data_IF_804225504610
#
_entry.id   IF_804225504610
#
_cell.length_a   1.000
_cell.length_b   1.000
_cell.length_c   1.000
_cell.angle_alpha   90.00
_cell.angle_beta   90.00
_cell.angle_gamma   90.00
#
_symmetry.space_group_name_H-M   'P 1'
#
loop_
_entity.id
_entity.type
_entity.pdbx_description
1 polymer ?
#
# COMPACT_ATOMS: atom_id res chain seq x y z
N UNK A 1 -7.83 -8.25 -13.74
CA UNK A 1 -7.36 -7.88 -12.20
C UNK A 1 -7.75 -8.37 -11.31
N UNK A 2 -7.11 -8.68 -10.42
CA UNK A 2 -6.72 -9.71 -9.02
C UNK A 2 -8.53 -9.14 -8.35
N UNK A 3 -9.51 -9.64 -7.75
CA UNK A 3 -10.29 -9.84 -7.06
C UNK A 3 -10.15 -8.69 -5.62
N UNK A 4 -8.91 -9.49 -4.68
CA UNK A 4 -8.62 -9.37 -3.62
C UNK A 4 -7.26 -9.31 -3.50
N UNK A 5 -6.82 -7.49 -4.45
CA UNK A 5 -5.18 -7.97 -3.84
C UNK A 5 -4.87 -7.66 -2.27
N UNK A 6 -3.54 -8.61 -2.09
CA UNK A 6 -3.15 -7.72 -0.69
C UNK A 6 -2.37 -6.61 -0.45
N UNK A 7 -2.41 -6.68 0.61
CA UNK A 7 -1.89 -5.14 1.38
C UNK A 7 -0.34 -5.33 0.95
N UNK A 8 0.02 -4.07 -0.32
CA UNK A 8 1.66 -3.98 -0.65
C UNK A 8 2.87 -4.23 0.33
N UNK A 9 2.38 -4.06 1.71
CA UNK A 9 2.94 -3.87 2.86
C UNK A 9 3.54 -5.31 2.83
N UNK A 10 2.65 -6.32 2.88
CA UNK A 10 2.76 -8.01 2.47
C UNK A 10 3.78 -8.25 1.39
N UNK A 11 3.99 -7.49 0.14
CA UNK A 11 4.87 -8.06 -0.89
C UNK A 11 6.10 -7.18 -0.27
N UNK A 12 5.98 -5.82 0.10
CA UNK A 12 7.26 -5.38 0.69
C UNK A 12 7.88 -6.30 1.97
N UNK A 13 7.53 -6.95 2.61
CA UNK A 13 8.11 -8.27 3.34
C UNK A 13 8.87 -9.02 2.92
N UNK A 14 8.98 -9.38 1.60
CA UNK A 14 9.27 -10.24 0.87
C UNK A 14 10.66 -9.37 0.41
N UNK A 15 10.51 -8.22 -0.64
CA UNK A 15 11.46 -7.60 -0.70
C UNK A 15 12.64 -7.32 -0.35
N UNK A 16 11.88 -7.31 1.53
CA UNK A 16 13.13 -7.20 2.77
C UNK A 16 14.04 -7.93 2.61
N UNK A 17 13.03 -9.34 2.79
CA UNK A 17 13.62 -10.79 2.64
C UNK A 17 14.83 -10.81 1.84
N UNK A 18 14.20 -10.44 0.32
CA UNK A 18 15.18 -10.49 -0.85
C UNK A 18 16.85 -9.48 -0.55
N UNK A 19 16.58 -8.68 0.12
CA UNK A 19 17.91 -7.64 0.16
C UNK A 19 18.03 -7.79 1.50
N UNK A 20 18.21 -9.05 2.04
CA UNK A 20 18.95 -9.36 3.57
C UNK A 20 18.42 -8.37 4.75
N UNK A 21 17.49 -7.15 4.87
CA UNK A 21 17.33 -6.58 5.36
C UNK A 21 15.84 -6.84 6.67
N UNK A 22 17.16 -6.76 8.03
CA UNK A 22 15.87 -6.79 9.12
C UNK A 22 15.11 -5.26 8.80
N UNK A 23 13.82 -5.69 9.81
CA UNK A 23 13.07 -4.35 10.10
C UNK A 23 13.32 -3.11 10.76
N UNK A 24 14.72 -3.40 11.60
CA UNK A 24 15.52 -2.42 11.81
C UNK A 24 15.86 -1.38 10.92
N UNK A 25 17.08 -2.01 10.27
CA UNK A 25 17.96 -1.30 9.20
C UNK A 25 16.91 -0.71 8.25
N UNK A 26 15.89 -1.57 7.62
CA UNK A 26 14.53 -0.72 7.03
C UNK A 26 14.33 0.25 7.41
N UNK A 27 13.86 0.55 8.84
CA UNK A 27 13.08 1.65 9.43
C UNK A 27 14.77 3.00 9.35
N UNK A 28 15.30 2.64 10.05
CA UNK A 28 16.70 3.33 10.07
C UNK A 28 16.97 4.07 8.56
N UNK A 29 17.13 3.15 6.99
CA UNK A 29 16.92 3.77 5.68
C UNK A 29 16.28 4.38 5.07
N UNK A 30 14.88 3.87 5.52
CA UNK A 30 13.80 4.81 4.93
C UNK A 30 13.56 5.96 6.05
N UNK A 31 14.39 6.09 7.06
CA UNK A 31 14.27 7.32 8.23
C UNK A 31 12.81 7.75 8.78
N UNK A 32 12.35 6.57 9.30
CA UNK A 32 11.18 6.71 10.11
C UNK A 32 11.29 5.33 11.21
N UNK A 33 10.14 5.39 12.13
CA UNK A 33 10.09 4.39 13.37
C UNK A 33 10.14 2.73 12.60
N UNK A 34 10.58 1.68 13.51
CA UNK A 34 10.46 0.64 13.34
C UNK A 34 8.92 0.13 13.37
N UNK A 35 8.17 1.07 14.38
CA UNK A 35 6.78 0.35 14.36
C UNK A 35 6.07 1.34 12.83
N UNK A 36 6.26 2.59 12.51
CA UNK A 36 5.83 2.39 11.38
C UNK A 36 6.14 1.32 9.96
N UNK A 37 7.22 0.95 9.86
CA UNK A 37 7.68 -0.21 9.21
C UNK A 37 6.98 -1.48 9.35
N UNK A 38 6.79 -1.69 10.88
CA UNK A 38 6.34 -2.97 11.28
C UNK A 38 4.60 -2.75 10.68
N UNK A 39 4.04 -1.78 11.16
CA UNK A 39 2.48 -1.83 10.94
C UNK A 39 2.51 -1.30 9.15
N UNK A 40 3.31 -1.11 8.51
CA UNK A 40 2.87 -0.85 6.67
C UNK A 40 3.32 -2.32 6.53
N UNK A 41 4.05 -3.53 6.75
CA UNK A 41 4.60 -4.41 6.36
C UNK A 41 3.24 -5.93 7.36
N UNK A 42 2.57 -5.13 8.39
CA UNK A 42 1.26 -5.64 8.53
C UNK A 42 0.29 -5.51 7.81
N UNK A 43 0.39 -4.87 7.15
CA UNK A 43 -1.10 -4.03 6.71
C UNK A 43 -2.22 -3.34 7.61
N UNK A 44 -1.33 -2.78 8.81
CA UNK A 44 -1.92 -2.27 9.83
C UNK A 44 -2.03 -0.69 9.54
N UNK A 45 -0.86 -0.40 8.31
CA UNK A 45 -1.34 1.14 7.91
C UNK A 45 -0.84 1.01 5.95
N UNK A 46 -1.37 1.74 5.52
CA UNK A 46 -1.47 1.91 4.06
C UNK A 46 -0.10 2.36 4.34
N UNK A 47 0.97 2.89 3.18
CA UNK A 47 1.60 3.54 2.34
C UNK A 47 1.12 4.55 1.68
N UNK A 48 1.96 5.44 2.12
CA UNK A 48 1.55 6.98 2.00
C UNK A 48 2.42 7.76 1.18
N UNK A 49 2.11 8.71 0.24
CA UNK A 49 2.94 9.35 -0.77
C UNK A 49 4.19 9.64 -0.19
N UNK A 50 4.89 10.19 0.90
CA UNK A 50 6.12 10.24 1.57
C UNK A 50 6.68 9.11 1.91
N UNK A 51 5.78 7.64 2.06
CA UNK A 51 6.72 6.22 2.59
C UNK A 51 6.19 6.02 1.38
N UNK A 52 6.01 6.30 0.16
CA UNK A 52 6.66 5.55 -1.16
C UNK A 52 7.46 6.09 -1.84
N UNK A 53 7.77 7.47 -1.54
CA UNK A 53 9.13 8.11 -2.05
C UNK A 53 9.95 7.59 -1.47
N UNK A 54 10.32 7.24 -0.03
CA UNK A 54 11.31 6.81 0.70
C UNK A 54 11.35 4.88 0.54
N UNK A 55 10.24 4.54 0.14
CA UNK A 55 10.40 3.01 -0.72
C UNK A 55 11.15 2.66 -1.96
N UNK A 56 10.58 4.12 -3.15
CA UNK A 56 11.35 4.43 -4.40
C UNK A 56 12.71 4.58 -4.15
N UNK A 57 13.60 5.44 -3.39
CA UNK A 57 14.61 5.92 -2.85
C UNK A 57 15.22 4.26 -2.12
N UNK A 58 15.02 4.01 -1.41
CA UNK A 58 16.02 2.60 -0.83
C UNK A 58 15.53 1.57 -1.10
N UNK A 59 14.61 1.05 -1.45
CA UNK A 59 14.14 -0.53 -1.53
C UNK A 59 14.21 -0.84 -2.92
N UNK A 60 13.36 0.43 -4.10
CA UNK A 60 13.28 0.43 -5.56
C UNK A 60 11.85 0.42 -5.74
N UNK A 61 11.95 0.06 -6.59
CA UNK A 61 10.34 0.08 -7.68
C UNK A 61 10.02 1.76 -7.51
N UNK A 62 8.50 2.04 -8.22
CA UNK A 62 8.58 3.73 -8.27
C UNK A 62 7.50 4.25 -7.02
N UNK A 63 7.17 5.03 -6.76
CA UNK A 63 6.30 5.86 -5.80
C UNK A 63 5.34 6.02 -6.11
N UNK A 64 5.31 5.36 -7.60
CA UNK A 64 3.81 5.25 -8.95
C UNK A 64 3.47 3.77 -8.39
N UNK A 65 4.02 2.87 -8.70
CA UNK A 65 3.97 1.73 -8.19
C UNK A 65 3.31 1.15 -7.41
N UNK A 66 3.66 1.50 -5.93
CA UNK A 66 3.61 1.34 -4.83
C UNK A 66 2.39 2.26 -4.31
N UNK A 67 2.04 3.09 -4.43
CA UNK A 67 0.76 3.86 -4.46
C UNK A 67 -0.29 3.22 -5.35
N UNK A 68 -0.19 2.75 -6.35
CA UNK A 68 -0.94 1.72 -7.36
C UNK A 68 -1.78 0.81 -6.63
N UNK A 69 -0.54 -0.39 -6.31
CA UNK A 69 -0.26 -1.24 -5.65
C UNK A 69 -1.84 -0.89 -4.08
N UNK A 70 -1.30 -0.05 -3.68
CA UNK A 70 -2.11 0.88 -2.32
C UNK A 70 -3.43 0.81 -2.25
N UNK A 71 -3.98 1.65 -4.11
CA UNK A 71 -4.63 2.30 -4.18
C UNK A 71 -5.93 0.89 -4.80
N UNK A 72 -4.94 -0.11 -5.34
CA UNK A 72 -5.94 -1.57 -5.88
C UNK A 72 -6.40 -2.27 -4.53
N UNK A 73 -5.81 -1.82 -3.04
CA UNK A 73 -5.79 -3.36 -2.55
C UNK A 73 -7.15 -2.48 -1.40
N UNK A 74 -7.20 -0.74 -0.97
CA UNK A 74 -7.86 -0.02 -0.38
C UNK A 74 -9.43 0.16 -1.32
N UNK A 75 -8.84 0.03 -2.69
CA UNK A 75 -10.60 -0.23 -3.34
C UNK A 75 -11.21 -1.22 -3.33
N UNK A 76 -10.49 -2.37 -3.37
CA UNK A 76 -10.76 -4.18 -3.22
C UNK A 76 -11.36 -3.88 -1.37
N UNK A 77 -11.21 -3.54 -0.78
CA UNK A 77 -11.61 -3.60 0.45
C UNK A 77 -12.86 -2.99 0.68
N UNK A 78 -13.04 -1.53 -0.33
CA UNK A 78 -14.00 -0.96 -0.02
C UNK A 78 -15.35 -1.43 -0.73
N UNK A 79 -14.98 -1.72 -1.71
CA UNK A 79 -16.17 -2.69 -2.52
C UNK A 79 -16.34 -3.84 -2.19
N UNK A 80 -16.24 -4.47 -0.82
CA UNK A 80 -17.02 -5.04 -0.07
C UNK A 80 -18.20 -4.34 0.47
N UNK A 81 -18.40 -3.15 0.90
CA UNK A 81 -19.31 -2.60 1.33
C UNK A 81 -20.14 -1.37 0.05
N UNK A 82 -19.84 -2.06 -1.23
CA UNK A 82 -20.53 -1.03 -2.18
C UNK A 82 -21.65 -0.98 -2.09
N UNK A 83 -22.60 -1.84 -1.80
CA UNK A 83 -24.39 -1.32 -1.23
C UNK A 83 -24.58 -0.30 -0.39
N UNK A 84 -23.44 -0.37 0.57
CA UNK A 84 -23.83 1.05 1.68
C UNK A 84 -23.34 2.61 1.13
N UNK A 85 -22.55 2.05 0.02
CA UNK A 85 -21.24 3.20 -0.67
C UNK A 85 -22.46 4.09 -1.95
N UNK A 86 -22.99 3.12 -2.27
CA UNK A 86 -23.68 3.20 -4.07
C UNK A 86 -25.03 3.45 -3.92
N UNK A 87 -26.11 3.53 -2.69
CA UNK A 87 -27.15 3.44 -2.54
C UNK A 87 -27.64 4.52 -2.86
N UNK A 88 -28.56 4.79 -3.83
CA UNK A 88 -29.17 5.96 -4.62
C UNK A 88 -28.42 6.65 -5.53
N UNK A 89 -27.18 6.53 -5.42
CA UNK A 89 -26.35 7.24 -6.73
C UNK A 89 -26.85 6.93 -7.86
N UNK A 90 -26.41 7.56 -8.96
CA UNK A 90 -26.93 7.80 -10.16
C UNK A 90 -26.05 8.12 -11.34
N UNK A 91 -25.13 7.84 -12.12
CA UNK A 91 -24.65 8.17 -13.42
C UNK A 91 -25.08 9.01 -14.17
N UNK A 92 -24.20 9.93 -13.89
CA UNK A 92 -24.62 10.79 -15.13
C UNK A 92 -24.27 10.86 -16.55
N UNK A 93 -25.62 10.80 -17.30
CA UNK A 93 -25.90 10.52 -18.99
C UNK A 93 -25.42 12.30 -19.44
N UNK A 94 -24.67 12.32 -20.74
CA UNK A 94 -24.47 13.50 -21.48
C UNK A 94 -25.92 13.40 -22.28
N UNK A 95 -26.62 14.81 -22.19
CA UNK A 95 -27.93 15.18 -23.20
C UNK A 95 -27.65 14.25 -24.72
#
# INVERSE_FOLDING_TARGET
>A
MMKNPPHPGEGLKDDLQALELTTAQAAEALGVTRQQVHRVLTGRSSISPEMALRLETVIGSTADHWLRLQAAHDLAKVRKRTPQITTGLRRFLPA
#
